data_IF_244514661612
#
_entry.id   IF_244514661612
#
_cell.length_a   1.000
_cell.length_b   1.000
_cell.length_c   1.000
_cell.angle_alpha   90.00
_cell.angle_beta   90.00
_cell.angle_gamma   90.00
#
_symmetry.space_group_name_H-M   'P 1'
#
loop_
_entity.id
_entity.type
_entity.pdbx_description
1 polymer ?
#
# COMPACT_ATOMS: atom_id res chain seq x y z
N UNK A 1 -1.70 -6.29 -20.71
CA UNK A 1 -2.79 -6.80 -20.01
C UNK A 1 -3.16 -5.11 -19.99
N UNK A 2 -4.05 -4.62 -20.43
CA UNK A 2 -4.42 -3.21 -19.83
C UNK A 2 -4.70 -3.71 -18.57
N UNK A 3 -4.36 -2.09 -17.98
CA UNK A 3 -4.90 -2.59 -16.52
C UNK A 3 -6.47 -1.03 -16.76
N UNK A 4 -7.29 -1.97 -16.43
CA UNK A 4 -8.97 -0.84 -16.04
C UNK A 4 -8.69 0.50 -15.84
N UNK A 5 -9.90 1.17 -16.34
CA UNK A 5 -10.16 2.31 -15.99
C UNK A 5 -9.39 3.22 -14.53
N UNK A 6 -8.90 3.85 -14.14
CA UNK A 6 -8.86 4.35 -12.57
C UNK A 6 -9.57 5.26 -12.29
N UNK A 7 -10.22 5.23 -10.97
CA UNK A 7 -11.48 6.18 -10.42
C UNK A 7 -10.63 7.10 -9.41
N UNK A 8 -10.63 8.38 -9.14
CA UNK A 8 -10.53 8.83 -7.91
C UNK A 8 -11.96 9.56 -7.54
N UNK A 9 -11.63 9.37 -6.05
CA UNK A 9 -12.70 10.25 -4.91
C UNK A 9 -12.26 10.23 -4.10
N UNK A 10 -12.52 11.70 -3.28
CA UNK A 10 -12.44 12.51 -2.15
C UNK A 10 -13.86 12.58 -1.09
N UNK A 11 -13.50 11.67 -0.36
CA UNK A 11 -15.21 11.09 0.22
C UNK A 11 -15.45 12.45 0.90
N UNK A 12 -14.51 13.32 1.71
CA UNK A 12 -14.60 14.58 2.66
C UNK A 12 -14.70 15.83 1.98
N UNK A 13 -14.02 16.15 0.72
CA UNK A 13 -14.72 16.92 -0.76
C UNK A 13 -13.25 17.87 -0.71
N UNK A 14 -12.75 17.42 0.29
CA UNK A 14 -11.34 18.64 0.84
C UNK A 14 -9.97 18.02 -0.01
N UNK A 15 -9.47 18.36 -0.42
CA UNK A 15 -8.43 18.22 -1.65
C UNK A 15 -7.00 17.63 -0.74
N UNK A 16 -6.83 17.91 0.28
CA UNK A 16 -5.51 17.36 1.33
C UNK A 16 -6.40 16.32 2.51
N UNK A 17 -7.47 16.18 1.92
CA UNK A 17 -8.40 15.09 3.14
C UNK A 17 -7.75 13.61 2.74
N UNK A 18 -8.71 12.52 2.98
CA UNK A 18 -8.75 11.43 2.59
C UNK A 18 -8.88 11.03 0.55
N UNK A 19 -8.47 10.80 -0.06
CA UNK A 19 -8.40 10.64 -1.63
C UNK A 19 -7.88 9.07 -1.64
N UNK A 20 -8.86 8.41 -2.18
CA UNK A 20 -9.32 6.65 -2.57
C UNK A 20 -9.34 7.16 -3.87
N UNK A 21 -8.17 6.21 -4.29
CA UNK A 21 -8.43 5.43 -5.66
C UNK A 21 -8.26 4.11 -6.11
N UNK A 22 -9.07 3.62 -7.30
CA UNK A 22 -9.77 2.31 -7.44
C UNK A 22 -9.83 1.98 -9.24
N UNK A 23 -9.38 0.63 -9.55
CA UNK A 23 -9.19 0.01 -10.67
C UNK A 23 -11.06 -0.44 -11.36
N UNK A 24 -11.14 -0.21 -11.93
CA UNK A 24 -12.53 -0.53 -12.05
C UNK A 24 -13.13 -1.84 -12.77
N UNK A 25 -12.17 -2.29 -13.09
CA UNK A 25 -11.69 -3.74 -13.68
C UNK A 25 -11.43 -5.17 -12.44
N UNK A 26 -10.69 -4.41 -11.84
CA UNK A 26 -10.69 -5.20 -10.27
C UNK A 26 -10.81 -4.50 -8.96
N UNK A 27 -11.30 -5.76 -7.76
CA UNK A 27 -11.77 -5.02 -6.95
C UNK A 27 -10.53 -4.98 -5.73
N UNK A 28 -9.73 -3.80 -6.67
CA UNK A 28 -8.31 -3.45 -5.51
C UNK A 28 -8.50 -1.93 -5.61
N UNK A 29 -8.28 -1.09 -4.28
CA UNK A 29 -8.79 0.12 -4.08
C UNK A 29 -7.11 0.50 -3.17
N UNK A 30 -6.73 2.23 -3.01
CA UNK A 30 -5.94 2.57 -1.86
C UNK A 30 -6.53 3.65 -1.83
N UNK A 31 -5.96 3.88 -0.52
CA UNK A 31 -6.33 5.29 0.27
C UNK A 31 -4.94 5.96 0.41
N UNK A 32 -4.97 7.50 0.10
CA UNK A 32 -3.91 7.93 0.75
C UNK A 32 -4.83 8.68 1.82
N UNK A 33 -4.01 9.06 2.74
CA UNK A 33 -4.70 9.16 4.41
C UNK A 33 -3.87 10.40 4.60
N UNK A 34 -3.76 12.06 5.08
CA UNK A 34 -3.06 12.61 5.50
C UNK A 34 -2.70 12.40 7.09
N UNK A 35 -1.51 12.31 7.61
CA UNK A 35 -1.21 11.79 9.37
C UNK A 35 -2.08 12.00 10.02
N UNK A 36 -2.94 13.64 9.72
CA UNK A 36 -4.04 14.20 10.68
C UNK A 36 -5.07 13.41 10.43
N UNK A 37 -5.38 13.50 9.03
CA UNK A 37 -6.97 12.19 9.56
C UNK A 37 -7.19 10.88 10.12
N UNK A 38 -5.56 10.42 10.67
CA UNK A 38 -6.01 9.29 11.25
C UNK A 38 -6.38 9.78 12.68
N UNK A 39 -6.53 10.67 13.16
CA UNK A 39 -7.27 10.59 14.79
C UNK A 39 -8.74 11.12 14.61
N UNK A 40 -9.29 11.24 13.18
CA UNK A 40 -10.74 11.81 13.53
C UNK A 40 -11.92 10.85 12.81
N UNK A 41 -11.64 9.34 12.69
CA UNK A 41 -12.07 8.52 12.72
C UNK A 41 -11.87 7.11 12.09
N UNK A 42 -11.73 5.61 12.54
CA UNK A 42 -11.55 4.51 11.24
C UNK A 42 -12.10 4.28 10.32
N UNK A 43 -11.73 4.06 8.81
CA UNK A 43 -12.25 4.04 7.76
C UNK A 43 -12.87 2.29 7.92
N UNK A 44 -13.95 2.17 7.60
CA UNK A 44 -14.82 0.91 7.74
C UNK A 44 -14.09 0.07 6.31
N UNK A 45 -13.55 0.87 5.31
CA UNK A 45 -12.93 -0.18 4.02
C UNK A 45 -11.09 -0.49 4.88
N UNK A 46 -11.11 -0.22 5.39
CA UNK A 46 -9.59 -0.15 6.42
C UNK A 46 -9.71 -1.16 7.33
N UNK A 47 -11.28 -2.06 7.84
CA UNK A 47 -11.40 -2.86 9.16
C UNK A 47 -10.91 -4.13 8.25
N UNK A 48 -9.87 -4.29 7.46
CA UNK A 48 -9.46 -5.56 6.57
C UNK A 48 -7.93 -5.45 6.78
N UNK A 49 -7.24 -7.11 6.55
CA UNK A 49 -6.31 -7.36 6.06
C UNK A 49 -5.32 -6.59 5.04
N UNK A 50 -4.07 -6.27 4.94
CA UNK A 50 -3.63 -5.25 3.72
C UNK A 50 -2.27 -5.08 3.55
N UNK A 51 -2.02 -3.91 3.10
CA UNK A 51 -0.79 -3.63 2.91
C UNK A 51 -0.82 -2.07 3.37
N UNK A 52 -0.02 -1.10 3.65
CA UNK A 52 0.21 -0.04 3.68
C UNK A 52 1.43 0.76 4.01
N UNK A 53 1.91 1.76 3.60
CA UNK A 53 3.17 2.50 2.85
C UNK A 53 2.77 4.13 3.84
N UNK A 54 4.14 4.11 5.01
CA UNK A 54 3.90 5.58 4.95
C UNK A 54 5.53 6.26 4.65
N UNK A 55 4.86 7.22 4.42
CA UNK A 55 5.93 8.35 3.25
C UNK A 55 6.12 9.73 3.80
N UNK A 56 7.60 10.18 4.20
CA UNK A 56 7.55 11.32 4.43
C UNK A 56 9.20 11.65 3.93
N UNK A 57 9.67 12.81 4.20
CA UNK A 57 11.17 13.29 3.77
C UNK A 57 12.17 12.56 3.96
N UNK A 58 12.98 12.71 3.17
CA UNK A 58 14.48 12.26 3.27
C UNK A 58 15.08 12.90 4.71
N UNK A 59 15.64 11.93 5.44
CA UNK A 59 16.78 12.22 6.30
C UNK A 59 17.39 13.38 6.11
N UNK A 60 17.79 14.36 5.10
CA UNK A 60 18.56 14.87 4.62
C UNK A 60 17.61 15.84 3.19
N UNK A 61 17.86 17.14 3.46
CA UNK A 61 17.41 17.99 2.24
C UNK A 61 17.34 17.44 0.88
N UNK A 62 18.48 16.76 0.42
CA UNK A 62 19.10 16.32 -0.85
C UNK A 62 18.42 14.77 -0.99
N UNK A 63 18.09 14.58 0.41
CA UNK A 63 17.86 12.93 0.42
C UNK A 63 16.90 12.44 0.10
N UNK A 64 16.52 11.13 -0.84
CA UNK A 64 15.54 10.33 -1.14
C UNK A 64 14.34 10.42 -0.43
N UNK A 65 13.04 10.56 -0.72
CA UNK A 65 11.88 10.68 0.33
C UNK A 65 11.78 9.28 0.96
N UNK A 66 11.70 9.32 2.20
CA UNK A 66 11.59 7.26 2.64
C UNK A 66 10.24 7.25 3.12
N UNK A 67 10.11 5.45 2.93
CA UNK A 67 8.45 5.02 2.81
C UNK A 67 8.89 3.46 3.72
N UNK A 68 8.22 3.50 4.94
CA UNK A 68 7.60 2.06 5.40
C UNK A 68 6.66 1.42 5.16
N UNK A 69 7.08 0.26 4.85
CA UNK A 69 6.49 -0.70 4.11
C UNK A 69 5.89 -2.02 5.18
N UNK A 70 4.20 -1.86 5.56
CA UNK A 70 4.09 -2.47 6.53
C UNK A 70 2.69 -3.52 5.85
N UNK A 71 2.24 -4.92 7.11
CA UNK A 71 1.36 -5.45 6.73
C UNK A 71 0.32 -5.39 7.69
N UNK A 72 -1.14 -6.00 7.93
CA UNK A 72 -2.05 -6.20 9.06
C UNK A 72 -3.08 -7.00 8.79
N UNK A 73 -3.75 -7.37 9.69
CA UNK A 73 -4.73 -7.98 9.50
C UNK A 73 -6.24 -6.92 9.54
N UNK A 74 -6.03 -5.90 10.15
CA UNK A 74 -6.27 -4.29 10.59
C UNK A 74 -5.58 -3.59 9.89
N UNK A 75 -5.92 -2.45 9.14
CA UNK A 75 -5.07 -1.24 8.68
C UNK A 75 -5.18 -0.51 9.62
N UNK A 76 -6.82 0.37 10.02
CA UNK A 76 -6.69 1.12 11.08
C UNK A 76 -5.89 1.01 12.18
N UNK A 77 -6.24 -0.23 12.83
CA UNK A 77 -5.01 -0.96 14.44
C UNK A 77 -3.82 -0.40 13.73
N UNK A 78 -3.36 -1.04 12.85
CA UNK A 78 -1.87 -0.54 12.20
C UNK A 78 -1.68 0.53 11.83
N UNK A 79 -2.15 1.32 11.04
CA UNK A 79 -1.91 3.17 11.21
C UNK A 79 -2.27 3.57 12.52
N UNK A 80 -2.94 3.35 13.43
CA UNK A 80 -3.45 3.89 14.60
C UNK A 80 -1.57 3.79 15.51
N UNK A 81 -1.62 2.61 15.44
CA UNK A 81 -0.39 1.90 16.20
C UNK A 81 1.22 3.08 15.74
N UNK A 82 1.28 3.45 14.18
CA UNK A 82 1.96 3.56 13.30
C UNK A 82 1.92 5.36 13.78
N UNK A 83 0.84 6.07 14.08
CA UNK A 83 1.08 7.28 14.63
C UNK A 83 1.78 7.67 15.62
N UNK A 84 1.23 6.38 16.99
CA UNK A 84 1.51 6.40 18.52
C UNK A 84 3.08 6.49 18.09
N UNK A 85 3.31 5.47 17.43
CA UNK A 85 4.55 4.79 17.77
C UNK A 85 5.52 5.03 16.37
N UNK A 86 5.29 6.10 15.57
CA UNK A 86 6.21 6.28 14.31
C UNK A 86 7.21 5.95 14.07
N UNK A 87 7.57 4.80 12.95
CA UNK A 87 9.19 4.45 12.58
C UNK A 87 10.22 5.69 12.17
N UNK A 88 9.77 6.52 11.81
CA UNK A 88 10.42 7.94 11.36
C UNK A 88 8.98 8.94 10.79
N UNK A 89 9.53 10.08 10.81
CA UNK A 89 8.40 11.60 10.28
C UNK A 89 8.03 11.18 9.33
N UNK A 90 6.44 10.95 9.27
CA UNK A 90 5.80 9.99 7.82
C UNK A 90 5.02 11.40 7.93
N UNK A 91 4.05 11.83 6.98
CA UNK A 91 2.64 13.06 6.54
C UNK A 91 1.88 12.10 5.39
N UNK A 92 1.79 10.97 4.92
CA UNK A 92 1.50 10.41 4.34
C UNK A 92 1.25 8.94 4.40
N UNK A 93 0.08 8.23 4.60
CA UNK A 93 0.25 6.77 4.23
C UNK A 93 -1.01 6.54 3.47
N UNK A 94 -0.41 5.61 2.37
CA UNK A 94 -1.30 4.85 1.84
C UNK A 94 -1.55 3.65 2.14
N UNK A 95 -2.84 3.09 2.22
CA UNK A 95 -3.49 1.91 2.77
C UNK A 95 -4.38 1.17 1.43
N UNK A 96 -3.74 0.28 1.57
CA UNK A 96 -4.46 -1.10 0.40
C UNK A 96 -4.84 -2.08 0.61
N UNK A 97 -6.28 -2.53 1.35
CA UNK A 97 -6.33 -3.14 1.57
C UNK A 97 -6.82 -4.21 0.42
N UNK A 98 -6.71 -6.01 1.10
CA UNK A 98 -6.60 -7.08 0.28
C UNK A 98 -7.39 -7.64 0.67
N UNK A 99 -8.44 -8.40 -0.71
CA UNK A 99 -9.14 -9.19 -0.61
C UNK A 99 -8.94 -10.27 0.15
N UNK A 100 -9.87 -11.07 0.89
CA UNK A 100 -9.84 -11.87 1.29
C UNK A 100 -10.00 -13.08 0.56
N UNK A 101 -8.46 -13.98 0.32
CA UNK A 101 -8.23 -15.45 -0.72
C UNK A 101 -9.92 -16.33 -0.33
N UNK A 102 -10.05 -17.57 -1.86
CA UNK A 102 -10.60 -18.48 -1.26
C UNK A 102 -10.49 -18.79 0.22
N UNK A 103 -9.74 -19.23 0.45
CA UNK A 103 -9.30 -19.90 1.84
C UNK A 103 -9.05 -18.86 2.32
N UNK A 104 -9.79 -18.49 3.69
CA UNK A 104 -10.13 -17.57 4.70
C UNK A 104 -8.18 -17.16 5.28
N UNK A 105 -7.85 -18.15 6.12
CA UNK A 105 -6.89 -18.90 6.74
C UNK A 105 -5.87 -18.26 6.10
N UNK A 106 -5.27 -18.30 4.75
CA UNK A 106 -4.33 -17.71 4.23
C UNK A 106 -4.29 -16.82 3.83
N UNK A 107 -5.05 -15.19 4.73
CA UNK A 107 -4.90 -13.68 4.19
C UNK A 107 -4.35 -13.29 4.75
N UNK A 108 -3.53 -13.69 5.84
CA UNK A 108 -2.37 -13.67 6.99
C UNK A 108 -1.30 -13.74 6.04
N UNK A 109 -0.97 -14.71 5.43
CA UNK A 109 0.38 -15.36 4.12
C UNK A 109 0.36 -14.19 3.08
N UNK A 110 -1.22 -14.07 2.76
CA UNK A 110 -1.65 -13.22 1.73
C UNK A 110 -0.70 -11.62 1.58
N UNK A 111 -0.95 -10.85 2.53
CA UNK A 111 -0.65 -9.62 3.01
C UNK A 111 0.98 -9.94 3.08
N UNK A 112 1.19 -10.65 4.32
CA UNK A 112 2.86 -10.80 4.42
C UNK A 112 3.95 -11.17 3.13
N UNK A 113 3.03 -11.52 2.47
CA UNK A 113 3.60 -12.03 0.54
C UNK A 113 3.50 -10.97 -0.02
N UNK A 114 2.64 -9.75 -0.26
CA UNK A 114 1.89 -8.80 -0.92
C UNK A 114 3.59 -7.56 -0.27
N UNK A 115 3.42 -7.77 0.71
CA UNK A 115 4.23 -7.08 1.82
C UNK A 115 5.87 -7.11 1.16
N UNK A 116 6.07 -8.54 1.07
CA UNK A 116 7.53 -8.53 0.65
C UNK A 116 7.93 -7.97 -0.58
N UNK A 117 6.63 -8.58 -2.05
CA UNK A 117 6.79 -8.09 -3.11
C UNK A 117 7.37 -6.85 -2.99
N UNK A 118 6.35 -6.31 -2.65
CA UNK A 118 6.50 -4.70 -2.34
C UNK A 118 8.07 -4.10 -2.32
N UNK A 119 8.11 -4.83 -0.72
CA UNK A 119 9.63 -4.14 -0.43
C UNK A 119 10.96 -4.81 -1.35
N UNK A 120 10.56 -5.46 -1.70
CA UNK A 120 11.42 -6.06 -3.09
C UNK A 120 11.26 -5.27 -3.95
N UNK A 121 10.54 -5.20 -4.25
CA UNK A 121 9.93 -4.04 -5.86
C UNK A 121 10.72 -2.56 -5.58
N UNK A 122 10.34 -1.85 -3.79
CA UNK A 122 10.60 -0.73 -3.67
C UNK A 122 12.33 -0.50 -3.44
N UNK A 123 13.09 -1.68 -3.16
CA UNK A 123 14.44 -1.51 -3.27
C UNK A 123 14.93 -1.71 -4.61
N UNK A 124 14.34 -2.36 -5.78
CA UNK A 124 14.86 -2.04 -7.27
C UNK A 124 14.72 -1.00 -7.94
N UNK A 125 13.56 -0.23 -7.32
CA UNK A 125 12.86 0.93 -7.60
C UNK A 125 13.73 1.79 -7.39
N UNK A 126 14.49 1.79 -6.24
CA UNK A 126 15.28 3.01 -5.73
C UNK A 126 14.81 4.49 -5.98
N UNK A 127 13.34 4.50 -6.13
CA UNK A 127 12.71 5.77 -5.47
C UNK A 127 12.59 6.50 -4.29
N UNK A 128 12.58 5.59 -3.37
CA UNK A 128 12.43 5.84 -1.45
C UNK A 128 13.38 5.33 -1.18
N UNK A 129 13.84 5.55 0.15
CA UNK A 129 14.62 5.00 0.87
C UNK A 129 13.52 3.95 1.64
N UNK A 130 13.84 2.87 1.92
CA UNK A 130 13.16 1.74 2.47
C UNK A 130 13.83 1.68 4.22
N UNK A 131 12.54 1.68 5.03
CA UNK A 131 13.36 2.09 6.12
C UNK A 131 12.87 1.00 6.87
N UNK A 132 11.84 0.25 6.64
CA UNK A 132 11.06 -1.22 7.14
C UNK A 132 12.11 -2.13 6.89
N UNK A 133 11.76 -3.12 7.89
CA UNK A 133 13.21 -4.17 7.71
C UNK A 133 12.27 -5.14 7.10
N UNK A 134 13.16 -6.41 6.01
CA UNK A 134 12.95 -7.30 5.04
C UNK A 134 11.83 -8.05 6.01
N UNK A 135 10.17 -8.36 5.06
CA UNK A 135 9.71 -9.11 5.92
C UNK A 135 10.26 -10.85 5.58
N UNK A 136 9.62 -11.34 6.70
CA UNK A 136 9.93 -12.66 6.83
C UNK A 136 8.91 -13.39 5.53
N UNK A 137 9.77 -14.15 4.56
CA UNK A 137 9.04 -15.04 3.77
C UNK A 137 8.18 -16.21 4.53
N UNK A 138 6.74 -16.38 4.46
CA UNK A 138 6.00 -16.86 4.95
C UNK A 138 6.60 -19.09 4.26
N UNK A 139 6.49 -19.93 5.12
CA UNK A 139 7.38 -20.86 4.75
C UNK A 139 6.66 -21.81 3.89
N UNK A 140 5.84 -22.02 3.82
CA UNK A 140 4.25 -22.68 2.60
C UNK A 140 3.22 -21.74 2.17
N UNK A 141 3.86 -21.40 1.37
CA UNK A 141 2.44 -21.19 0.31
C UNK A 141 2.01 -21.99 -0.33
N UNK A 142 0.64 -21.64 -0.51
CA UNK A 142 0.07 -22.72 -1.70
C UNK A 142 -0.17 -21.90 -3.04
N UNK A 143 -0.11 -22.43 -3.92
CA UNK A 143 -0.04 -21.55 -5.55
C UNK A 143 -0.96 -20.91 -5.75
N UNK A 144 -2.29 -20.99 -5.91
CA UNK A 144 -3.34 -19.78 -5.42
C UNK A 144 -2.97 -18.25 -4.74
N UNK A 145 -2.16 -18.76 -3.88
CA UNK A 145 -1.75 -17.48 -3.15
C UNK A 145 -0.65 -16.66 -4.00
N UNK A 146 0.17 -17.43 -4.57
CA UNK A 146 1.50 -16.47 -5.61
C UNK A 146 0.32 -15.85 -6.40
N UNK A 147 -0.29 -16.56 -7.40
CA UNK A 147 -0.87 -15.55 -8.61
C UNK A 147 -1.56 -14.64 -7.88
N UNK A 148 -2.51 -14.80 -6.49
CA UNK A 148 -2.82 -13.43 -6.25
C UNK A 148 -1.85 -12.80 -5.85
N UNK A 149 -0.91 -12.51 -5.50
CA UNK A 149 0.69 -11.72 -4.91
C UNK A 149 0.71 -11.19 -6.44
N UNK A 150 1.27 -11.84 -7.25
CA UNK A 150 1.76 -10.86 -8.46
C UNK A 150 0.60 -10.08 -8.60
N UNK A 151 -0.63 -10.51 -9.16
CA UNK A 151 -1.96 -8.96 -9.51
C UNK A 151 -2.11 -8.27 -8.53
N UNK A 152 -1.81 -8.50 -7.23
CA UNK A 152 -1.92 -7.80 -6.40
C UNK A 152 -0.75 -6.75 -6.84
N UNK A 153 0.35 -7.22 -6.35
CA UNK A 153 1.55 -5.91 -6.46
C UNK A 153 1.50 -5.48 -7.63
N UNK A 154 0.86 -5.71 -8.40
CA UNK A 154 0.94 -5.01 -9.97
C UNK A 154 -0.30 -3.86 -10.11
N UNK A 155 -0.95 -4.59 -9.17
CA UNK A 155 -1.98 -2.98 -8.71
C UNK A 155 -1.95 -2.21 -7.96
N UNK A 156 -1.06 -2.46 -6.90
CA UNK A 156 -0.83 -1.66 -5.89
C UNK A 156 0.50 -0.80 -6.90
N UNK A 157 1.23 -1.31 -7.26
CA UNK A 157 2.14 -0.29 -8.25
C UNK A 157 1.52 0.40 -8.77
N UNK A 158 -0.10 0.31 -9.91
CA UNK A 158 -0.49 1.31 -10.54
C UNK A 158 -1.08 2.53 -9.11
N UNK A 159 -1.95 2.18 -8.59
CA UNK A 159 -2.45 2.82 -7.42
C UNK A 159 -1.48 3.51 -7.03
N UNK A 160 -0.56 3.15 -6.75
CA UNK A 160 0.99 3.99 -5.60
C UNK A 160 1.34 5.04 -6.80
N UNK A 161 1.21 4.80 -8.10
CA UNK A 161 1.73 5.58 -9.20
C UNK A 161 0.63 6.48 -8.79
N UNK A 162 -0.76 6.42 -9.69
CA UNK A 162 -1.79 6.91 -9.70
C UNK A 162 -1.91 8.03 -8.25
N UNK A 163 -1.65 7.58 -7.12
CA UNK A 163 -1.59 8.55 -5.99
C UNK A 163 -0.52 9.79 -6.00
N UNK A 164 0.49 9.46 -6.84
CA UNK A 164 1.60 10.28 -6.72
C UNK A 164 2.93 10.13 -6.32
N UNK A 165 3.09 8.43 -5.53
CA UNK A 165 3.80 7.80 -4.95
C UNK A 165 4.58 6.67 -5.60
N UNK A 166 5.45 7.34 -6.32
CA UNK A 166 5.85 5.76 -6.98
C UNK A 166 7.13 5.04 -6.85
N UNK A 167 6.63 4.52 -5.40
CA UNK A 167 7.27 3.88 -4.64
C UNK A 167 7.94 2.28 -4.78
N UNK A 168 6.72 1.72 -5.82
CA UNK A 168 7.67 0.80 -6.75
C UNK A 168 8.18 0.84 -8.17
N UNK A 169 8.18 1.85 -8.20
CA UNK A 169 8.53 2.19 -9.77
C UNK A 169 6.99 2.44 -10.86
N UNK A 170 7.62 3.34 -11.45
CA UNK A 170 6.91 3.18 -13.09
C UNK A 170 6.44 2.16 -14.12
N UNK A 171 4.93 1.88 -13.36
CA UNK A 171 4.72 0.82 -15.05
C UNK A 171 3.66 1.37 -15.82
N UNK A 172 3.84 2.45 -16.55
CA UNK A 172 3.08 2.53 -17.86
C UNK A 172 3.56 1.54 -18.73
N UNK A 173 2.91 0.66 -18.68
CA UNK A 173 3.19 -0.04 -20.54
C UNK A 173 1.69 0.34 -20.91
N UNK A 174 1.85 1.45 -21.42
CA UNK A 174 1.36 2.12 -22.49
C UNK A 174 1.94 1.37 -23.66
N UNK A 175 0.93 0.06 -23.99
CA UNK A 175 1.13 -0.71 -25.20
C UNK A 175 0.39 -0.51 -26.50
N UNK A 176 1.32 0.59 -27.26
CA UNK A 176 1.06 0.69 -28.38
C UNK A 176 0.35 -0.22 -29.85
#
# INVERSE_FOLDING_TARGET
MMLGEIRSHHPEGAPDGVHMVEIAERPLRAFRLPREALKDAPLPELATGGVYFLLGPGEHPEGRPRVYIGSGRDLNQRLALQETQPPFPWEWAVAVPLAVPRVPRFHKELTKLVQLHCHRSALRARRHEVVSPEPTCPSLVPAFIERDVTASRTAIQTLLFALGHPVLGTRLQVVS
#
